data_IF_971167518242
#
_entry.id   IF_971167518242
#
_cell.length_a   1.000
_cell.length_b   1.000
_cell.length_c   1.000
_cell.angle_alpha   90.00
_cell.angle_beta   90.00
_cell.angle_gamma   90.00
#
_symmetry.space_group_name_H-M   'P 1'
#
loop_
_entity.id
_entity.type
_entity.pdbx_description
1 polymer ?
#
# COMPACT_ATOMS: atom_id res chain seq x y z
N UNK A 1 1.70 14.15 1.95
CA UNK A 1 0.60 13.65 2.04
C UNK A 1 -0.98 14.67 1.80
N UNK A 2 -0.96 15.69 2.76
CA UNK A 2 -1.72 16.83 2.52
C UNK A 2 -1.62 17.50 1.13
N UNK A 3 -0.45 17.62 0.61
CA UNK A 3 -0.66 18.14 -1.14
C UNK A 3 -1.26 17.46 -1.88
N UNK A 4 -0.62 16.15 -1.85
CA UNK A 4 -0.66 14.95 -2.30
C UNK A 4 -2.25 14.82 -2.81
N UNK A 5 -3.20 15.06 -1.44
CA UNK A 5 -4.46 14.68 -1.28
C UNK A 5 -5.18 15.82 -1.65
N UNK A 6 -4.99 17.14 -2.13
CA UNK A 6 -5.26 18.37 -2.58
C UNK A 6 -5.56 18.69 -4.25
N UNK A 7 -4.21 17.67 -4.58
CA UNK A 7 -3.40 18.00 -6.25
C UNK A 7 -4.83 16.77 -6.60
N UNK A 8 -4.80 15.74 -6.30
CA UNK A 8 -5.69 13.95 -6.52
C UNK A 8 -6.86 14.19 -6.07
N UNK A 9 -7.56 15.03 -5.40
CA UNK A 9 -9.22 15.48 -5.10
C UNK A 9 -9.81 16.04 -6.40
N UNK A 10 -10.58 15.05 -6.23
CA UNK A 10 -11.71 15.25 -7.58
C UNK A 10 -10.88 15.52 -9.01
N UNK A 11 -9.75 15.04 -9.34
CA UNK A 11 -9.04 14.76 -10.68
C UNK A 11 -9.41 13.59 -11.29
N UNK A 12 -9.69 13.40 -12.43
CA UNK A 12 -10.09 12.62 -13.58
C UNK A 12 -8.71 11.81 -13.86
N UNK A 13 -9.00 10.34 -13.30
CA UNK A 13 -8.13 9.91 -14.09
C UNK A 13 -8.35 9.13 -15.56
N UNK A 14 -7.96 9.56 -16.37
CA UNK A 14 -7.72 9.61 -17.76
C UNK A 14 -7.80 8.23 -18.00
N UNK A 15 -8.25 7.02 -19.29
CA UNK A 15 -8.19 5.90 -19.71
C UNK A 15 -8.17 5.92 -20.86
N UNK A 16 -6.80 5.76 -21.58
CA UNK A 16 -5.89 5.41 -22.94
C UNK A 16 -7.71 4.33 -23.77
N UNK A 17 -7.92 4.29 -25.09
CA UNK A 17 -8.76 3.41 -25.51
C UNK A 17 -8.34 2.30 -25.98
N UNK A 18 -6.71 2.30 -25.91
CA UNK A 18 -6.16 1.53 -26.03
C UNK A 18 -5.62 0.13 -24.69
N UNK A 19 -6.02 0.49 -23.88
CA UNK A 19 -5.86 -0.41 -22.94
C UNK A 19 -6.57 -1.01 -23.09
N UNK A 20 -6.46 -2.82 -22.82
CA UNK A 20 -6.76 -3.79 -22.77
C UNK A 20 -6.81 -4.30 -21.71
N UNK A 21 -7.93 -4.15 -21.10
CA UNK A 21 -8.42 -5.25 -19.82
C UNK A 21 -8.04 -6.27 -19.75
N UNK A 22 -7.56 -8.13 -19.02
CA UNK A 22 -7.94 -9.28 -19.45
C UNK A 22 -8.41 -9.64 -18.08
N UNK A 23 -9.21 -11.06 -18.11
CA UNK A 23 -9.38 -11.31 -16.64
C UNK A 23 -8.63 -12.83 -17.29
N UNK A 24 -7.61 -13.46 -15.97
CA UNK A 24 -6.67 -14.72 -15.97
C UNK A 24 -6.53 -15.10 -17.50
N UNK A 25 -6.35 -13.80 -18.23
CA UNK A 25 -5.58 -13.66 -19.89
C UNK A 25 -6.39 -14.50 -21.08
N UNK A 26 -7.48 -14.58 -20.26
CA UNK A 26 -8.30 -15.20 -21.32
C UNK A 26 -9.26 -14.53 -21.74
N UNK A 27 -10.37 -13.42 -20.87
CA UNK A 27 -10.93 -13.11 -21.46
C UNK A 27 -10.84 -11.33 -21.52
N UNK A 28 -10.82 -10.90 -22.47
CA UNK A 28 -10.58 -9.30 -22.84
C UNK A 28 -11.70 -8.67 -22.46
N UNK A 29 -12.00 -7.64 -21.73
CA UNK A 29 -12.81 -7.01 -21.43
C UNK A 29 -12.97 -5.65 -22.71
N UNK A 30 -13.58 -5.39 -23.56
CA UNK A 30 -13.82 -4.84 -24.75
C UNK A 30 -14.03 -3.47 -24.16
N UNK A 31 -15.04 -3.11 -22.70
CA UNK A 31 -15.11 -2.01 -22.30
C UNK A 31 -14.70 -2.42 -20.91
N UNK A 32 -14.50 -1.25 -19.92
CA UNK A 32 -14.41 -1.22 -18.88
C UNK A 32 -15.56 -1.09 -18.25
N UNK A 33 -15.74 -1.78 -17.32
CA UNK A 33 -17.24 -2.14 -16.32
C UNK A 33 -17.97 -1.13 -15.89
N UNK A 34 -18.98 -0.54 -16.31
CA UNK A 34 -19.83 0.41 -15.81
C UNK A 34 -20.20 0.06 -14.00
N UNK A 35 -19.71 1.21 -13.12
CA UNK A 35 -19.76 0.61 -11.72
C UNK A 35 -20.12 2.05 -11.69
N UNK A 36 -20.62 2.17 -10.08
CA UNK A 36 -20.79 3.31 -9.04
C UNK A 36 -19.62 3.26 -8.54
N UNK A 37 -18.43 2.50 -8.45
CA UNK A 37 -16.81 3.11 -7.45
C UNK A 37 -15.94 2.43 -7.94
N UNK A 38 -14.86 2.67 -8.89
CA UNK A 38 -13.74 1.71 -9.73
C UNK A 38 -12.42 2.04 -8.63
N UNK A 39 -11.77 1.17 -8.14
CA UNK A 39 -10.71 0.88 -7.41
C UNK A 39 -9.84 0.55 -8.62
N UNK A 40 -9.07 1.22 -8.68
CA UNK A 40 -8.22 1.11 -9.57
C UNK A 40 -6.53 1.18 -8.82
N UNK A 41 -5.58 0.03 -9.27
CA UNK A 41 -4.27 0.24 -8.88
C UNK A 41 -3.07 0.42 -9.70
N UNK A 42 -2.49 1.25 -9.96
CA UNK A 42 -0.87 1.35 -10.81
C UNK A 42 -0.07 0.65 -10.18
N UNK A 43 0.46 -0.59 -10.91
CA UNK A 43 1.89 -0.74 -10.12
C UNK A 43 2.64 -1.00 -11.43
N UNK A 44 3.93 0.43 -10.96
CA UNK A 44 5.21 0.35 -11.90
C UNK A 44 5.63 -1.33 -12.17
N UNK A 45 7.05 -0.80 -12.26
CA UNK A 45 8.24 -1.99 -12.71
C UNK A 45 9.41 -1.97 -11.80
N UNK A 46 9.34 -0.95 -10.33
CA UNK A 46 10.12 -0.92 -9.59
C UNK A 46 10.06 -1.82 -8.08
N UNK A 47 10.75 -2.69 -8.10
CA UNK A 47 10.91 -3.81 -7.23
C UNK A 47 10.42 -5.20 -7.14
N UNK A 48 9.77 -6.03 -6.32
CA UNK A 48 9.25 -6.64 -6.49
C UNK A 48 7.63 -6.94 -6.35
N UNK A 49 6.95 -7.32 -7.67
CA UNK A 49 5.83 -7.26 -8.50
C UNK A 49 4.28 -8.49 -7.58
N UNK A 50 5.38 -9.44 -6.81
CA UNK A 50 4.23 -9.59 -5.97
C UNK A 50 3.89 -9.35 -4.71
N UNK A 51 5.27 -9.13 -3.93
CA UNK A 51 4.95 -8.18 -2.48
C UNK A 51 4.23 -7.19 -3.05
N UNK A 52 3.90 -6.55 -4.37
CA UNK A 52 3.19 -5.23 -4.37
C UNK A 52 1.64 -5.73 -4.38
N UNK A 53 1.31 -6.66 -5.11
CA UNK A 53 0.06 -6.82 -5.61
C UNK A 53 -0.99 -7.50 -4.49
N UNK A 54 -0.14 -8.52 -3.53
CA UNK A 54 -1.07 -8.94 -2.31
C UNK A 54 -2.23 -9.72 -2.47
N UNK A 55 -2.19 -10.34 -3.70
CA UNK A 55 -3.18 -10.65 -4.96
C UNK A 55 -4.41 -11.41 -3.54
N UNK A 56 -4.50 -12.45 -2.97
CA UNK A 56 -5.21 -12.71 -2.18
C UNK A 56 -6.10 -11.79 -1.22
N UNK A 57 -5.46 -10.60 -0.58
CA UNK A 57 -5.73 -9.46 0.12
C UNK A 57 -6.92 -8.93 -0.77
N UNK A 58 -6.94 -8.77 -2.04
CA UNK A 58 -7.55 -7.75 -3.42
C UNK A 58 -9.34 -8.94 -3.52
N UNK A 59 -9.39 -10.37 -3.53
CA UNK A 59 -10.34 -11.15 -3.76
C UNK A 59 -11.05 -10.99 -1.91
N UNK A 60 -10.17 -10.97 -1.00
CA UNK A 60 -10.98 -11.10 0.25
C UNK A 60 -11.59 -9.69 0.32
N UNK A 61 -10.77 -8.36 -0.24
CA UNK A 61 -11.74 -6.98 0.02
C UNK A 61 -12.82 -6.56 -1.10
N UNK A 62 -12.87 -7.53 -2.12
CA UNK A 62 -13.80 -7.39 -3.56
C UNK A 62 -15.00 -8.10 -2.72
N UNK A 63 -14.61 -9.56 -1.71
CA UNK A 63 -15.88 -9.97 -1.01
C UNK A 63 -16.38 -9.42 -0.26
N UNK A 64 -15.60 -8.94 0.38
CA UNK A 64 -16.45 -7.69 1.43
C UNK A 64 -17.16 -6.62 0.80
N UNK A 65 -16.43 -6.20 -0.23
CA UNK A 65 -17.22 -4.67 -0.70
C UNK A 65 -18.67 -5.46 -1.25
N UNK A 66 -19.07 -7.05 -1.60
CA UNK A 66 -19.82 -7.25 -2.41
C UNK A 66 -21.08 -7.30 -0.95
N UNK A 67 -20.15 -7.89 -0.30
CA UNK A 67 -21.40 -8.44 1.01
C UNK A 67 -22.25 -7.19 2.00
N UNK A 68 -21.45 -5.94 2.00
CA UNK A 68 -21.76 -4.98 2.45
C UNK A 68 -22.15 -3.89 2.02
N UNK A 69 -22.27 -4.09 0.71
CA UNK A 69 -22.93 -2.75 -0.24
C UNK A 69 -23.43 -3.64 -1.35
N UNK A 70 -24.66 -2.50 -2.04
CA UNK A 70 -25.70 -2.73 -3.25
C UNK A 70 -24.80 -2.02 -4.23
N UNK A 71 -23.88 -1.21 -4.03
CA UNK A 71 -23.12 -0.33 -5.30
C UNK A 71 -22.22 -1.32 -5.84
N UNK A 72 -22.31 -1.44 -7.26
CA UNK A 72 -21.35 -1.75 -8.24
C UNK A 72 -20.16 -0.91 -8.07
N UNK A 73 -19.25 -1.93 -7.77
CA UNK A 73 -17.73 -1.95 -7.60
C UNK A 73 -16.45 -2.56 -8.32
N UNK A 74 -16.19 -2.49 -9.16
CA UNK A 74 -15.03 -2.69 -9.75
C UNK A 74 -13.27 -2.35 -9.20
N UNK A 75 -12.46 -3.67 -9.46
CA UNK A 75 -11.09 -3.62 -8.75
C UNK A 75 -10.39 -3.63 -10.22
N UNK A 76 -9.58 -2.87 -10.54
CA UNK A 76 -8.72 -2.74 -11.91
C UNK A 76 -7.53 -2.79 -11.60
N UNK A 77 -6.65 -3.70 -12.34
CA UNK A 77 -5.13 -3.25 -12.33
C UNK A 77 -4.45 -2.89 -13.60
N UNK A 78 -3.39 -1.86 -13.21
CA UNK A 78 -3.19 -1.42 -14.51
C UNK A 78 -1.22 -1.87 -14.30
N UNK A 79 -0.68 -2.93 -14.71
CA UNK A 79 0.59 -3.18 -14.17
C UNK A 79 1.91 -2.67 -15.54
N UNK A 80 2.75 -1.90 -14.89
CA UNK A 80 3.93 -1.95 -16.06
C UNK A 80 4.91 -2.73 -15.38
N UNK A 81 5.22 -3.96 -16.22
CA UNK A 81 5.90 -4.91 -15.76
C UNK A 81 7.73 -4.90 -16.20
N UNK A 82 8.79 -5.21 -15.50
CA UNK A 82 9.90 -5.34 -16.09
C UNK A 82 9.67 -6.72 -16.86
N UNK A 83 9.03 -7.82 -16.84
CA UNK A 83 8.55 -9.19 -17.36
C UNK A 83 7.41 -9.61 -17.30
N UNK A 84 6.45 -9.43 -18.56
CA UNK A 84 5.30 -9.90 -18.76
C UNK A 84 5.33 -11.45 -18.47
N UNK A 85 5.78 -12.31 -18.41
CA UNK A 85 5.49 -13.65 -17.98
C UNK A 85 5.91 -13.72 -16.77
N UNK A 86 7.02 -13.22 -16.19
CA UNK A 86 6.80 -13.16 -14.46
C UNK A 86 5.49 -12.75 -14.11
N UNK A 87 4.45 -11.69 -14.80
CA UNK A 87 3.45 -11.38 -14.16
C UNK A 87 2.75 -11.72 -14.40
N UNK A 88 2.31 -12.53 -15.62
CA UNK A 88 1.22 -13.97 -16.13
C UNK A 88 1.71 -14.70 -15.64
N UNK A 89 2.54 -14.97 -14.83
CA UNK A 89 2.36 -16.43 -14.38
C UNK A 89 1.96 -16.40 -12.55
N UNK A 90 2.88 -15.26 -12.20
CA UNK A 90 1.97 -14.45 -10.71
C UNK A 90 0.43 -14.74 -10.74
N UNK A 91 0.21 -13.96 -11.73
CA UNK A 91 -1.46 -13.90 -12.03
C UNK A 91 -2.11 -15.30 -11.94
N UNK A 92 -1.91 -16.20 -12.27
CA UNK A 92 -2.02 -17.53 -12.54
C UNK A 92 -1.81 -18.52 -11.22
N UNK A 93 -0.72 -18.56 -10.78
CA UNK A 93 -0.57 -19.16 -9.54
C UNK A 93 -1.65 -18.62 -8.53
N UNK A 94 -2.10 -17.16 -8.70
CA UNK A 94 -2.86 -16.97 -7.41
C UNK A 94 -4.54 -17.12 -8.18
N UNK A 95 -4.62 -17.52 -9.05
CA UNK A 95 -6.13 -17.59 -9.10
C UNK A 95 -6.74 -15.97 -9.55
N UNK A 96 -6.37 -15.41 -10.18
CA UNK A 96 -6.13 -13.84 -9.63
C UNK A 96 -7.51 -13.34 -11.06
N UNK A 97 -8.86 -12.94 -10.62
CA UNK A 97 -9.69 -13.11 -11.27
C UNK A 97 -10.55 -11.53 -11.48
N UNK A 98 -9.44 -10.23 -11.04
CA UNK A 98 -9.82 -9.24 -11.30
C UNK A 98 -9.11 -9.09 -12.50
N UNK A 99 -9.87 -8.05 -13.64
CA UNK A 99 -9.50 -7.20 -14.54
C UNK A 99 -8.01 -6.99 -14.34
N UNK A 100 -6.98 -7.22 -15.33
CA UNK A 100 -5.96 -6.80 -15.13
C UNK A 100 -5.34 -6.25 -16.88
N UNK A 101 -4.57 -4.83 -16.60
CA UNK A 101 -4.37 -4.54 -18.05
C UNK A 101 -2.67 -4.39 -18.09
N UNK A 102 -1.70 -5.33 -18.89
CA UNK A 102 -0.41 -5.12 -18.85
C UNK A 102 0.01 -4.14 -20.01
N UNK A 103 0.58 -2.71 -19.17
CA UNK A 103 0.89 -1.59 -19.80
C UNK A 103 2.19 -1.41 -20.33
N UNK A 104 2.88 -2.57 -21.13
CA UNK A 104 4.09 -2.61 -21.40
C UNK A 104 5.16 -1.42 -22.09
N UNK A 105 4.55 -0.14 -22.48
CA UNK A 105 4.85 1.10 -22.76
C UNK A 105 4.38 2.31 -21.97
N UNK A 106 4.04 2.30 -20.56
CA UNK A 106 3.65 2.70 -19.45
C UNK A 106 2.73 4.14 -19.87
N UNK A 107 1.83 3.61 -20.48
CA UNK A 107 0.87 4.99 -21.18
C UNK A 107 -0.01 5.53 -20.25
N UNK A 108 -0.22 4.54 -19.49
CA UNK A 108 -1.54 4.83 -18.16
C UNK A 108 -0.91 5.72 -17.40
N UNK A 109 0.34 5.54 -16.77
CA UNK A 109 1.16 6.43 -16.07
C UNK A 109 1.93 7.63 -17.08
N UNK A 110 1.96 7.74 -18.11
CA UNK A 110 2.39 8.77 -18.66
C UNK A 110 1.37 10.17 -18.99
N UNK A 111 0.20 9.17 -18.79
CA UNK A 111 -0.87 10.50 -19.28
C UNK A 111 -1.34 10.92 -18.08
N UNK A 112 -1.30 9.99 -16.76
CA UNK A 112 -2.48 10.49 -15.91
C UNK A 112 -1.04 11.11 -14.68
N UNK A 113 0.48 10.80 -14.85
CA UNK A 113 1.31 11.26 -13.59
C UNK A 113 1.46 10.71 -12.75
N UNK A 114 1.08 9.07 -12.28
CA UNK A 114 1.36 8.70 -10.92
C UNK A 114 2.02 9.35 -10.06
N UNK A 115 2.06 9.69 -8.63
CA UNK A 115 2.87 9.81 -7.41
C UNK A 115 3.77 8.52 -7.65
N UNK A 116 4.96 8.80 -7.28
CA UNK A 116 6.40 8.01 -7.43
C UNK A 116 6.20 6.84 -5.97
N UNK A 117 5.42 7.45 -5.26
CA UNK A 117 5.02 6.48 -4.11
C UNK A 117 4.23 5.68 -4.21
N UNK A 118 4.42 4.10 -4.17
CA UNK A 118 3.66 3.20 -4.42
C UNK A 118 2.64 3.37 -3.39
N UNK A 119 2.50 3.56 -2.39
CA UNK A 119 1.38 3.86 -1.31
C UNK A 119 0.27 4.85 -1.66
N UNK A 120 0.72 5.52 -2.49
CA UNK A 120 -0.51 6.22 -3.35
C UNK A 120 -0.70 5.72 -4.92
N UNK A 121 -0.23 4.79 -5.03
CA UNK A 121 -1.19 4.50 -6.38
C UNK A 121 -2.22 3.70 -6.93
N UNK A 122 -2.95 3.51 -5.49
CA UNK A 122 -4.25 3.30 -5.69
C UNK A 122 -5.19 4.72 -5.71
N UNK A 123 -6.38 4.06 -6.01
CA UNK A 123 -7.17 5.44 -6.17
C UNK A 123 -8.92 4.32 -6.23
N UNK A 124 -9.59 5.37 -5.31
CA UNK A 124 -10.75 5.25 -5.24
C UNK A 124 -11.62 6.06 -6.66
N UNK A 125 -12.29 5.80 -7.35
CA UNK A 125 -13.06 6.64 -8.52
C UNK A 125 -14.21 6.64 -8.11
N UNK A 126 -14.40 7.46 -8.29
CA UNK A 126 -16.50 7.55 -8.82
C UNK A 126 -16.86 7.44 -10.08
N UNK A 127 -18.07 7.18 -10.75
CA UNK A 127 -18.69 7.00 -11.48
C UNK A 127 -18.56 7.77 -12.74
N UNK A 128 -17.53 9.15 -12.50
CA UNK A 128 -16.91 9.64 -13.53
C UNK A 128 -15.67 10.11 -13.85
N UNK A 129 -14.81 8.77 -12.82
CA UNK A 129 -13.54 8.44 -13.05
C UNK A 129 -12.85 9.61 -12.28
N UNK A 130 -13.81 10.37 -11.24
CA UNK A 130 -12.78 11.02 -10.45
C UNK A 130 -12.92 10.78 -9.54
N UNK A 131 -11.40 10.97 -8.67
CA UNK A 131 -10.93 10.64 -7.56
C UNK A 131 -11.53 11.30 -6.01
N UNK A 132 -11.63 10.17 -5.81
CA UNK A 132 -12.58 10.43 -4.15
C UNK A 132 -11.71 9.98 -2.76
N UNK A 133 -10.63 9.10 -3.09
CA UNK A 133 -9.80 8.62 -2.05
C UNK A 133 -8.81 8.25 -2.73
N UNK A 134 -7.59 8.26 -2.26
CA UNK A 134 -6.39 7.88 -2.31
C UNK A 134 -5.34 7.23 -1.34
N UNK A 135 -4.69 6.09 -2.07
CA UNK A 135 -3.78 5.49 -0.62
C UNK A 135 -4.42 3.43 -0.91
N UNK A 136 -3.11 2.78 -0.72
CA UNK A 136 -3.94 1.18 -0.58
C UNK A 136 -3.97 0.76 0.40
N UNK A 137 -5.86 0.18 0.26
CA UNK A 137 -6.97 -0.28 1.56
C UNK A 137 -6.27 -2.32 1.67
N UNK A 138 -5.19 -2.49 0.93
CA UNK A 138 -4.93 -3.76 1.52
C UNK A 138 -3.92 -3.47 2.11
N UNK A 139 -3.09 -2.28 2.08
CA UNK A 139 -1.93 -1.78 3.12
C UNK A 139 -2.13 -0.93 4.48
N UNK A 140 -3.13 -0.47 4.19
CA UNK A 140 -3.67 0.45 4.91
C UNK A 140 -4.95 0.42 5.59
N UNK A 141 -5.54 0.09 6.58
CA UNK A 141 -6.80 -0.66 7.38
C UNK A 141 -7.42 1.00 7.38
N UNK A 142 -7.29 2.10 7.73
CA UNK A 142 -7.74 3.46 8.05
C UNK A 142 -8.24 3.47 6.06
N UNK A 143 -7.63 3.10 5.37
CA UNK A 143 -7.52 3.76 3.96
C UNK A 143 -8.36 2.02 3.46
N UNK A 144 -8.56 1.38 4.00
CA UNK A 144 -9.82 0.55 4.00
C UNK A 144 -11.14 0.75 4.40
N UNK A 145 -10.93 1.05 5.80
CA UNK A 145 -12.39 1.96 6.64
C UNK A 145 -12.88 2.96 5.68
N UNK A 146 -11.93 3.91 5.42
CA UNK A 146 -12.49 4.75 4.53
C UNK A 146 -12.89 5.06 3.15
N UNK A 147 -12.54 3.73 2.25
CA UNK A 147 -13.11 3.25 0.83
C UNK A 147 -14.23 2.82 1.61
N UNK A 148 -14.77 1.88 2.66
CA UNK A 148 -15.61 0.82 2.89
C UNK A 148 -17.27 2.38 3.53
N UNK A 149 -16.62 2.89 4.06
CA UNK A 149 -17.33 4.44 4.47
C UNK A 149 -17.49 4.80 3.34
N UNK A 150 -17.22 5.36 2.36
CA UNK A 150 -17.72 6.25 1.24
C UNK A 150 -18.32 5.44 0.37
N UNK A 151 -18.32 4.07 -0.22
CA UNK A 151 -18.75 2.93 -0.91
C UNK A 151 -19.65 2.78 -0.61
N UNK A 152 -20.35 2.60 0.70
CA UNK A 152 -21.80 2.20 1.71
C UNK A 152 -22.15 3.56 1.73
N UNK A 153 -21.88 4.41 1.27
CA UNK A 153 -22.42 5.90 1.78
C UNK A 153 -22.68 6.33 3.14
N UNK A 154 -22.14 5.74 4.25
CA UNK A 154 -22.00 6.01 5.50
C UNK A 154 -21.19 7.34 5.71
N UNK A 155 -21.82 8.08 5.84
CA UNK A 155 -21.72 9.14 6.45
C UNK A 155 -20.38 9.22 7.37
N UNK A 156 -19.17 9.97 6.65
CA UNK A 156 -17.59 9.71 7.68
C UNK A 156 -18.03 10.18 9.25
N UNK A 157 -18.69 9.58 10.03
CA UNK A 157 -18.34 9.85 11.43
C UNK A 157 -16.97 10.14 11.67
N UNK A 158 -16.03 10.96 11.29
CA UNK A 158 -14.93 11.60 11.67
C UNK A 158 -15.58 11.14 13.19
N UNK A 159 -14.66 9.80 14.20
CA UNK A 159 -13.82 10.15 15.30
C UNK A 159 -13.08 11.22 15.36
N UNK A 160 -13.44 12.62 16.12
CA UNK A 160 -13.45 13.77 16.05
C UNK A 160 -12.09 13.17 16.98
N UNK A 161 -11.16 13.42 15.93
CA UNK A 161 -9.25 12.82 16.42
C UNK A 161 -8.98 11.76 17.11
N UNK A 162 -8.34 10.87 17.12
CA UNK A 162 -7.78 9.99 17.95
C UNK A 162 -6.66 11.65 18.77
N UNK A 163 -6.95 11.72 19.67
CA UNK A 163 -6.08 12.82 20.44
C UNK A 163 -4.64 12.42 19.66
N UNK A 164 -4.14 13.21 19.30
CA UNK A 164 -2.95 12.87 18.89
C UNK A 164 -1.74 12.71 19.98
N UNK A 165 -0.68 12.21 20.34
CA UNK A 165 0.34 12.27 20.96
C UNK A 165 1.75 12.72 20.46
N UNK A 166 2.80 12.47 21.28
CA UNK A 166 4.22 12.84 20.63
C UNK A 166 4.94 12.00 21.43
N UNK A 167 5.95 11.43 20.24
CA UNK A 167 6.82 10.22 20.69
C UNK A 167 7.80 11.10 19.88
N UNK A 168 9.40 10.20 20.78
CA UNK A 168 10.95 9.98 20.37
C UNK A 168 11.30 9.00 20.20
N UNK A 169 11.96 8.52 18.77
CA UNK A 169 12.68 7.46 18.60
C UNK A 169 13.86 7.39 18.62
N UNK A 170 14.36 6.48 18.97
CA UNK A 170 16.07 6.13 19.32
C UNK A 170 16.74 6.32 18.41
N UNK A 171 16.42 5.87 17.44
CA UNK A 171 17.49 6.44 16.07
C UNK A 171 16.23 6.14 14.51
N UNK A 172 16.52 6.66 13.70
CA UNK A 172 15.46 6.51 12.29
C UNK A 172 16.39 5.86 11.01
N UNK A 173 17.61 5.15 11.54
CA UNK A 173 18.87 4.31 10.78
C UNK A 173 19.35 3.47 11.38
N UNK A 174 19.59 2.19 11.07
CA UNK A 174 20.40 0.97 12.03
C UNK A 174 21.30 0.60 10.72
N UNK A 175 22.46 0.44 10.89
CA UNK A 175 23.61 0.08 9.69
C UNK A 175 24.18 -1.28 9.99
N UNK A 176 23.54 -2.55 10.17
CA UNK A 176 23.55 -3.71 9.71
C UNK A 176 25.24 -3.88 9.75
N UNK A 177 25.96 -3.27 8.83
CA UNK A 177 27.62 -3.66 8.24
C UNK A 177 27.73 -4.15 7.37
N UNK A 178 28.40 -5.58 7.33
CA UNK A 178 28.58 -6.64 6.91
C UNK A 178 27.92 -7.98 7.52
N UNK A 179 26.58 -8.16 6.76
CA UNK A 179 26.16 -9.60 7.18
C UNK A 179 25.59 -10.97 6.14
N UNK A 180 25.98 -12.09 6.86
CA UNK A 180 25.91 -13.09 5.77
C UNK A 180 24.24 -12.96 5.12
N UNK A 181 24.24 -13.27 3.88
CA UNK A 181 22.95 -13.21 2.80
C UNK A 181 22.21 -14.69 3.18
N UNK A 182 22.79 -15.42 3.98
CA UNK A 182 21.99 -16.84 4.28
C UNK A 182 21.26 -16.86 5.80
N UNK A 183 21.40 -15.91 6.38
CA UNK A 183 21.25 -15.84 7.75
C UNK A 183 20.33 -14.61 7.82
N UNK A 184 19.13 -14.76 8.60
CA UNK A 184 18.34 -13.59 8.96
C UNK A 184 18.99 -12.85 10.47
N UNK A 185 18.80 -11.22 10.24
CA UNK A 185 19.44 -10.70 10.89
C UNK A 185 18.19 -9.48 11.80
N UNK A 186 18.89 -9.16 13.06
CA UNK A 186 17.46 -8.64 13.58
C UNK A 186 17.69 -7.28 14.27
N UNK A 187 17.33 -5.91 13.94
CA UNK A 187 17.73 -4.75 14.70
C UNK A 187 15.92 -4.02 15.71
N UNK A 188 16.21 -3.57 16.55
CA UNK A 188 15.31 -3.04 17.49
C UNK A 188 15.34 -1.55 17.35
N UNK A 189 14.08 -0.74 17.02
CA UNK A 189 13.83 0.45 17.10
C UNK A 189 13.14 1.00 18.31
N UNK A 190 13.09 1.97 18.70
CA UNK A 190 12.11 2.05 20.57
C UNK A 190 11.34 3.52 20.03
N UNK A 191 10.26 3.23 20.11
CA UNK A 191 9.42 4.62 19.87
C UNK A 191 9.09 4.44 21.61
N UNK A 192 9.47 5.97 21.90
CA UNK A 192 8.89 6.23 23.49
C UNK A 192 7.58 6.95 22.97
N UNK A 193 6.44 7.05 23.80
CA UNK A 193 5.56 7.81 24.11
C UNK A 193 5.48 9.08 24.97
N UNK A 194 6.09 10.26 24.49
CA UNK A 194 6.39 11.78 25.42
C UNK A 194 4.87 12.53 25.73
N UNK A 195 4.48 11.76 24.55
CA UNK A 195 2.83 13.48 24.92
C UNK A 195 1.98 12.70 25.82
N UNK A 196 1.30 13.44 25.63
CA UNK A 196 0.06 13.43 26.57
C UNK A 196 -1.20 12.03 26.80
N UNK A 197 -1.20 11.75 25.19
CA UNK A 197 -2.34 10.30 24.83
C UNK A 197 -1.38 9.05 24.86
N UNK A 198 -2.67 8.29 24.26
CA UNK A 198 -2.08 7.25 24.14
C UNK A 198 -1.49 7.09 22.56
N UNK A 199 -0.26 6.54 22.32
CA UNK A 199 -0.02 6.10 21.24
C UNK A 199 -0.25 5.03 20.36
N UNK A 200 -1.07 5.11 19.08
CA UNK A 200 -1.79 3.91 18.43
C UNK A 200 -0.75 4.00 17.23
N UNK A 201 -0.58 2.55 17.43
CA UNK A 201 0.16 1.80 15.27
C UNK A 201 -0.64 1.92 14.52
N UNK A 202 -1.08 2.44 13.91
CA UNK A 202 -2.19 1.82 13.02
C UNK A 202 -1.87 0.98 11.81
N UNK A 203 -0.34 1.50 11.36
CA UNK A 203 -0.24 0.49 10.63
C UNK A 203 1.59 0.59 10.12
N UNK A 204 1.82 -0.53 9.77
CA UNK A 204 3.74 -0.90 9.53
C UNK A 204 3.74 -1.42 8.44
N UNK A 205 4.89 -0.60 6.95
CA UNK A 205 4.56 -1.30 5.86
C UNK A 205 6.45 -0.89 5.22
N UNK A 206 6.62 -2.13 4.67
CA UNK A 206 8.13 -2.59 4.38
C UNK A 206 8.25 -2.15 3.08
N UNK A 207 9.53 -1.55 2.48
CA UNK A 207 9.43 -1.39 1.30
C UNK A 207 10.18 -2.96 0.45
N UNK A 208 10.00 -3.59 1.08
CA UNK A 208 10.32 -5.45 0.46
C UNK A 208 10.17 -6.63 1.59
N UNK A 209 9.38 -8.01 0.43
CA UNK A 209 9.00 -8.74 1.04
C UNK A 209 9.95 -9.28 2.36
N UNK A 210 11.19 -8.99 1.77
CA UNK A 210 12.57 -9.40 2.10
C UNK A 210 12.67 -8.53 3.58
N UNK A 211 12.22 -7.83 4.45
CA UNK A 211 12.10 -7.19 5.50
C UNK A 211 10.73 -7.56 5.99
N UNK A 212 10.51 -8.14 7.49
CA UNK A 212 9.26 -8.25 8.56
C UNK A 212 9.12 -7.77 9.66
N UNK A 213 8.62 -7.09 10.11
CA UNK A 213 8.38 -6.19 11.26
C UNK A 213 7.36 -6.91 12.46
N UNK A 214 7.85 -7.10 13.91
CA UNK A 214 7.14 -7.40 15.07
C UNK A 214 7.07 -6.14 16.10
N UNK A 215 5.69 -5.94 16.36
CA UNK A 215 5.66 -5.26 17.66
C UNK A 215 4.04 -5.79 18.15
N UNK A 216 3.98 -4.86 19.50
CA UNK A 216 2.51 -5.19 20.12
C UNK A 216 1.51 -4.22 19.44
N UNK A 217 0.32 -4.59 19.13
CA UNK A 217 -0.51 -3.75 18.83
C UNK A 217 -1.36 -2.93 19.96
N UNK A 218 -0.85 -3.07 21.10
CA UNK A 218 -1.64 -2.65 22.29
C UNK A 218 -0.92 -0.98 22.46
N UNK A 219 -2.39 -0.29 22.46
CA UNK A 219 -1.81 1.68 22.65
C UNK A 219 -0.90 1.86 23.75
N UNK A 220 0.21 2.09 23.65
CA UNK A 220 1.44 2.61 24.81
C UNK A 220 0.81 3.87 25.31
N UNK A 221 1.19 3.73 26.75
CA UNK A 221 0.54 5.04 27.41
C UNK A 221 1.66 6.31 27.55
N UNK A 222 1.60 7.56 27.72
CA UNK A 222 2.35 8.30 28.15
C UNK A 222 3.09 8.06 29.29
N UNK A 223 4.86 8.10 28.64
CA UNK A 223 5.93 7.84 28.81
C UNK A 223 6.42 6.47 28.98
N UNK A 224 5.36 5.70 28.40
CA UNK A 224 6.56 3.72 27.98
C UNK A 224 6.73 3.91 26.48
N UNK A 225 7.28 2.89 26.37
CA UNK A 225 8.07 2.63 25.15
C UNK A 225 7.77 1.49 24.38
N UNK A 226 7.68 1.69 23.25
CA UNK A 226 7.22 0.64 22.00
C UNK A 226 8.35 0.00 21.49
N UNK A 227 9.09 -1.28 21.37
CA UNK A 227 9.75 -1.89 20.36
C UNK A 227 9.38 -2.44 19.13
N UNK A 228 10.02 -1.76 18.00
CA UNK A 228 9.78 -2.44 16.80
C UNK A 228 10.57 -3.70 16.63
N UNK A 229 10.75 -4.67 16.29
CA UNK A 229 11.81 -5.48 16.25
C UNK A 229 11.69 -5.82 14.55
N UNK A 230 12.39 -5.43 13.79
CA UNK A 230 12.82 -5.55 12.25
C UNK A 230 13.52 -6.40 12.06
N UNK A 231 13.11 -7.29 11.19
CA UNK A 231 13.93 -8.79 10.35
C UNK A 231 14.33 -8.84 9.46
N UNK A 232 15.68 -8.54 8.93
CA UNK A 232 15.81 -8.80 7.44
C UNK A 232 16.45 -10.00 7.10
N UNK A 233 16.54 -10.57 5.96
CA UNK A 233 17.11 -11.85 5.08
C UNK A 233 17.28 -11.20 3.90
N UNK A 234 18.89 -11.32 3.27
CA UNK A 234 18.32 -11.05 1.94
C UNK A 234 18.54 -12.35 1.05
N UNK A 235 17.76 -12.89 -0.08
CA UNK A 235 17.85 -13.48 -1.04
C UNK A 235 19.37 -14.01 -1.90
N UNK A 236 20.12 -12.92 -1.66
CA UNK A 236 20.96 -12.80 -2.85
C UNK A 236 22.04 -11.78 -2.08
N UNK A 237 23.52 -12.25 -2.61
CA UNK A 237 24.45 -10.82 -1.71
C UNK A 237 24.19 -10.00 -2.98
N UNK A 238 24.06 -8.73 -1.31
CA UNK A 238 23.83 -7.64 -1.95
C UNK A 238 24.14 -6.33 -1.03
N UNK A 239 24.38 -4.78 -1.47
CA UNK A 239 23.81 -3.99 -0.90
C UNK A 239 22.71 -3.67 -0.95
N UNK A 240 22.13 -3.08 0.41
CA UNK A 240 20.65 -3.12 0.52
C UNK A 240 20.69 -1.34 1.42
N UNK A 241 19.33 -1.13 1.18
CA UNK A 241 18.88 -0.09 2.01
C UNK A 241 17.44 -0.01 2.44
N UNK A 242 16.41 -0.24 3.30
CA UNK A 242 15.27 -0.46 3.16
C UNK A 242 14.17 0.05 3.67
N UNK A 243 13.28 0.24 4.04
CA UNK A 243 12.48 1.75 4.73
C UNK A 243 11.27 1.10 5.19
N UNK A 244 10.84 1.29 6.82
CA UNK A 244 9.96 0.40 7.11
C UNK A 244 8.96 2.03 7.83
N UNK A 245 8.24 2.02 7.21
CA UNK A 245 6.83 2.99 7.76
C UNK A 245 5.73 2.68 8.39
N UNK A 246 6.18 3.91 9.37
CA UNK A 246 4.75 3.50 10.44
C UNK A 246 3.59 4.87 10.43
N UNK A 247 2.64 3.89 10.59
CA UNK A 247 1.58 5.15 10.47
C UNK A 247 0.52 4.99 12.18
N UNK A 248 0.56 6.00 12.89
CA UNK A 248 0.71 6.70 14.26
C UNK A 248 -0.30 7.51 14.25
N UNK A 249 -0.61 7.54 15.04
CA UNK A 249 -1.53 9.15 15.74
C UNK A 249 -0.78 10.28 15.98
N UNK A 250 0.48 10.54 15.48
CA UNK A 250 1.43 11.19 16.02
C UNK A 250 1.58 12.55 14.77
N UNK A 251 1.66 13.49 14.95
CA UNK A 251 1.89 15.12 14.36
C UNK A 251 2.89 15.08 12.71
N UNK A 252 3.54 14.12 12.82
CA UNK A 252 4.71 13.92 12.38
C UNK A 252 3.97 12.53 11.46
N UNK A 253 3.36 11.49 11.31
CA UNK A 253 2.75 9.93 10.76
C UNK A 253 2.64 10.57 9.47
N UNK A 254 3.41 9.57 8.79
CA UNK A 254 4.11 8.61 9.00
C UNK A 254 5.71 8.59 9.40
N UNK A 255 5.75 7.64 10.12
CA UNK A 255 7.61 8.01 10.64
C UNK A 255 8.49 7.08 9.46
N UNK A 256 9.46 6.88 9.19
CA UNK A 256 10.06 6.35 8.63
C UNK A 256 11.43 5.92 9.13
N UNK A 257 11.35 4.49 9.58
CA UNK A 257 12.68 4.19 10.07
C UNK A 257 13.78 3.47 8.73
N UNK A 258 14.55 3.01 8.79
CA UNK A 258 15.90 2.74 7.58
C UNK A 258 16.56 2.05 8.04
N UNK A 259 17.10 0.77 7.25
CA UNK A 259 18.10 -0.21 7.58
C UNK A 259 18.94 0.03 6.50
N UNK A 260 20.18 -0.37 6.66
CA UNK A 260 21.31 -0.43 5.59
C UNK A 260 22.43 -1.56 6.25
N UNK A 261 23.05 -1.92 4.93
CA UNK A 261 24.17 -2.90 5.30
C UNK A 261 24.95 -3.68 3.35
N UNK A 262 25.43 -4.67 3.96
CA UNK A 262 26.10 -5.06 2.68
C UNK A 262 25.87 -6.70 3.41
N UNK A 263 24.80 -7.09 2.46
CA UNK A 263 24.60 -8.80 3.01
C UNK A 263 25.97 -9.39 1.84
N UNK A 264 26.83 -10.50 2.06
CA UNK A 264 28.08 -10.95 1.82
C UNK A 264 27.76 -12.80 2.07
#
# INVERSE_FOLDING_TARGET
>A
VVRLMKEWNRKEVLFPDDLLFTVLEKDTLKEIPKSDYTIITYVDSIGCTSCKLKLQNWLLLERKLRSITNKRVSCLFVIHPKSKKEVNYILQENHFDCPVCIDDSDIFNKLNKFPANIMYQTFLLDAGNKVVAIGNPIHNDRIKKLYLDIISGNKMTSKKGSMQTEITVSETLFDFGKISFKESQKCIFTLQNTGKALLVIDDVNTSCGCTSVQYSKEPVKPGESLRITVIYKADHPEHFRKTITIYCNVPTSPLQLKITGNAE
#
